data_IF_395925609479
#
_entry.id   IF_395925609479
#
_cell.length_a   1.000
_cell.length_b   1.000
_cell.length_c   1.000
_cell.angle_alpha   90.00
_cell.angle_beta   90.00
_cell.angle_gamma   90.00
#
_symmetry.space_group_name_H-M   'P 1'
#
loop_
_entity.id
_entity.type
_entity.pdbx_description
1 polymer ?
#
# COMPACT_ATOMS: atom_id res chain seq x y z
N UNK A 1 2.54 3.51 9.58
CA UNK A 1 1.80 3.36 7.86
C UNK A 1 2.94 4.17 7.07
N UNK A 2 3.36 4.03 6.14
CA UNK A 2 4.23 4.56 5.18
C UNK A 2 3.13 5.53 4.20
N UNK A 3 3.61 6.58 3.44
CA UNK A 3 2.80 7.80 2.83
C UNK A 3 4.14 7.57 1.43
N UNK A 4 3.66 7.28 0.54
CA UNK A 4 4.83 7.33 -0.68
C UNK A 4 3.82 8.23 -1.35
N UNK A 5 4.32 9.53 -1.60
CA UNK A 5 4.39 10.95 -2.40
C UNK A 5 4.89 10.77 -3.74
N UNK A 6 3.72 11.83 -4.57
CA UNK A 6 4.27 12.08 -5.78
C UNK A 6 3.59 11.64 -7.03
N UNK A 7 4.07 12.82 -8.61
CA UNK A 7 3.17 13.15 -9.59
C UNK A 7 3.60 11.82 -10.63
N UNK A 8 4.82 11.10 -10.59
CA UNK A 8 5.44 10.02 -11.46
C UNK A 8 4.73 8.81 -10.92
N UNK A 9 5.52 7.94 -11.42
CA UNK A 9 5.21 6.55 -11.50
C UNK A 9 5.96 6.07 -10.34
N UNK A 10 5.25 5.50 -9.24
CA UNK A 10 6.34 5.76 -7.38
C UNK A 10 7.28 4.39 -7.59
N UNK A 11 7.07 3.31 -8.49
CA UNK A 11 7.23 1.89 -8.43
C UNK A 11 8.75 1.76 -8.17
N UNK A 12 9.68 2.09 -8.81
CA UNK A 12 11.27 2.50 -8.21
C UNK A 12 11.63 2.87 -6.41
N UNK A 13 10.73 3.58 -6.22
CA UNK A 13 10.47 4.39 -4.70
C UNK A 13 10.14 3.45 -3.73
N UNK A 14 8.65 2.74 -4.06
CA UNK A 14 8.31 1.37 -3.33
C UNK A 14 9.15 0.41 -4.06
N UNK A 15 9.93 0.08 -4.55
CA UNK A 15 10.82 -0.91 -4.19
C UNK A 15 11.84 -0.94 -3.52
N UNK A 16 12.36 0.87 -2.85
CA UNK A 16 13.37 1.17 -2.67
C UNK A 16 12.92 0.67 -1.06
N UNK A 17 11.74 1.03 -0.86
CA UNK A 17 10.86 0.95 0.72
C UNK A 17 10.90 -0.78 0.90
N UNK A 18 10.64 -1.43 -0.14
CA UNK A 18 10.21 -2.71 0.28
C UNK A 18 11.82 -3.30 1.01
N UNK A 19 12.86 -3.17 0.05
CA UNK A 19 14.13 -2.98 0.40
C UNK A 19 14.31 -2.58 1.55
N UNK A 20 14.21 -1.75 1.92
CA UNK A 20 14.36 -0.94 3.58
C UNK A 20 14.14 -1.55 4.42
N UNK A 21 12.65 -1.57 4.61
CA UNK A 21 11.47 -1.96 6.03
C UNK A 21 11.23 -3.13 5.40
N UNK A 22 10.88 -4.12 4.97
CA UNK A 22 10.43 -5.18 4.34
C UNK A 22 11.46 -6.04 4.11
N UNK A 23 12.48 -6.21 4.62
CA UNK A 23 13.42 -6.88 4.63
C UNK A 23 13.42 -8.10 5.38
N UNK A 24 13.09 -9.93 4.33
CA UNK A 24 12.73 -10.90 4.47
C UNK A 24 11.33 -11.08 4.96
N UNK A 25 10.34 -10.09 5.05
CA UNK A 25 9.33 -9.93 5.62
C UNK A 25 8.39 -10.62 3.76
N UNK A 26 7.19 -11.43 4.26
CA UNK A 26 6.15 -11.41 3.10
C UNK A 26 5.10 -10.03 2.85
N UNK A 27 4.99 -10.40 1.58
CA UNK A 27 4.53 -8.53 1.29
C UNK A 27 3.58 -8.48 0.20
N UNK A 28 2.15 -7.82 0.45
CA UNK A 28 1.42 -7.92 -0.46
C UNK A 28 1.30 -6.47 -1.38
N UNK A 29 1.07 -6.17 -2.92
CA UNK A 29 1.32 -5.26 -3.06
C UNK A 29 -0.44 -5.49 -4.11
N UNK A 30 -0.76 -4.51 -3.53
CA UNK A 30 -2.59 -4.23 -3.88
C UNK A 30 -2.92 -3.14 -4.44
N UNK A 31 -3.60 -3.68 -5.66
CA UNK A 31 -3.83 -2.04 -7.00
C UNK A 31 -5.23 -2.77 -7.52
N UNK A 32 -5.58 -1.98 -8.31
CA UNK A 32 -5.91 -1.82 -9.84
C UNK A 32 -5.90 -3.04 -10.95
N UNK A 33 -7.00 -3.77 -11.44
CA UNK A 33 -6.43 -4.23 -12.99
C UNK A 33 -5.70 -3.31 -13.48
N UNK A 34 -4.63 -4.12 -14.22
CA UNK A 34 -3.91 -3.64 -15.09
C UNK A 34 -3.12 -2.29 -14.91
N UNK A 35 -3.14 -1.71 -13.28
CA UNK A 35 -2.32 -0.61 -12.98
C UNK A 35 -0.96 -1.29 -12.50
N UNK A 36 -0.75 -2.40 -11.88
CA UNK A 36 0.42 -3.00 -10.70
C UNK A 36 1.69 -3.15 -11.87
N UNK A 37 1.99 -3.01 -11.85
CA UNK A 37 3.55 -2.64 -12.54
C UNK A 37 3.80 -4.36 -12.84
N UNK A 38 3.43 -4.61 -14.24
CA UNK A 38 3.52 -6.25 -14.85
C UNK A 38 4.87 -6.98 -14.84
N UNK A 39 5.96 -5.85 -14.73
CA UNK A 39 7.12 -6.19 -15.04
C UNK A 39 8.07 -6.96 -13.98
N UNK A 40 7.50 -7.10 -12.55
CA UNK A 40 8.50 -7.40 -11.76
C UNK A 40 8.23 -8.99 -11.48
N UNK A 41 7.54 -10.03 -11.71
CA UNK A 41 7.39 -11.32 -11.71
C UNK A 41 9.04 -12.01 -11.58
N UNK A 42 9.44 -12.11 -10.05
CA UNK A 42 10.77 -13.15 -9.55
C UNK A 42 10.78 -12.69 -8.27
N UNK A 43 10.06 -12.17 -7.16
CA UNK A 43 10.20 -12.35 -6.24
C UNK A 43 9.76 -13.33 -5.23
N UNK A 44 9.73 -14.48 -4.42
CA UNK A 44 8.72 -15.14 -3.72
C UNK A 44 8.21 -14.59 -2.75
N UNK A 45 8.76 -14.00 -1.88
CA UNK A 45 8.27 -13.02 -1.18
C UNK A 45 7.29 -11.70 -1.33
N UNK A 46 6.44 -11.32 -2.43
CA UNK A 46 6.46 -10.44 -2.94
C UNK A 46 5.19 -10.72 -3.99
N UNK A 47 3.87 -11.04 -3.11
CA UNK A 47 2.60 -11.20 -4.26
C UNK A 47 1.58 -10.06 -4.60
N UNK A 48 1.19 -10.07 -5.90
CA UNK A 48 0.94 -8.94 -6.32
C UNK A 48 -1.12 -9.24 -6.31
N UNK A 49 -1.63 -8.60 -5.97
CA UNK A 49 -2.77 -8.78 -5.88
C UNK A 49 -3.84 -7.61 -6.66
N UNK A 50 -4.45 -7.94 -8.26
CA UNK A 50 -5.81 -7.02 -8.24
C UNK A 50 -7.08 -6.93 -8.02
N UNK A 51 -7.42 -6.59 -6.63
CA UNK A 51 -8.35 -6.61 -5.84
C UNK A 51 -9.08 -5.94 -5.75
N UNK A 52 -8.44 -4.80 -6.46
CA UNK A 52 -9.42 -3.31 -6.30
C UNK A 52 -10.11 -3.47 -7.27
N UNK A 53 -11.40 -3.36 -7.11
CA UNK A 53 -12.02 -3.50 -8.98
C UNK A 53 -13.07 -2.19 -8.93
N UNK A 54 -13.21 -1.35 -8.34
CA UNK A 54 -14.51 -0.66 -7.69
C UNK A 54 -13.63 0.82 -7.47
N UNK A 55 -13.41 1.50 -8.27
CA UNK A 55 -12.56 2.92 -8.05
C UNK A 55 -13.09 3.60 -6.86
N UNK A 56 -14.41 3.86 -6.87
CA UNK A 56 -14.98 4.94 -6.15
C UNK A 56 -15.41 4.21 -4.62
N UNK A 57 -14.99 2.58 -4.78
CA UNK A 57 -15.55 1.79 -2.85
C UNK A 57 -14.34 1.71 -2.92
N UNK A 58 -12.77 1.65 -3.55
CA UNK A 58 -11.57 1.33 -2.84
C UNK A 58 -10.75 0.96 -2.07
N UNK A 59 -11.52 2.47 -1.14
CA UNK A 59 -11.23 2.03 0.27
C UNK A 59 -11.71 1.00 1.63
N UNK A 60 -13.04 0.96 0.76
CA UNK A 60 -13.95 -0.79 1.47
C UNK A 60 -13.55 -1.76 1.10
N UNK A 61 -12.98 -1.69 -0.31
CA UNK A 61 -12.25 -2.96 -0.45
C UNK A 61 -10.66 -3.33 -0.11
N UNK A 62 -10.28 -2.46 0.15
CA UNK A 62 -9.07 -2.57 0.78
C UNK A 62 -9.13 -2.34 2.26
N UNK A 63 -10.67 -2.11 3.15
CA UNK A 63 -10.61 -2.88 4.25
C UNK A 63 -11.28 -4.23 4.48
N UNK A 64 -11.96 -4.52 3.50
CA UNK A 64 -12.36 -5.95 3.03
C UNK A 64 -10.62 -6.58 2.76
N UNK A 65 -9.65 -6.41 2.14
CA UNK A 65 -8.83 -6.82 1.57
C UNK A 65 -7.98 -7.29 3.43
N UNK A 66 -7.78 -6.34 4.00
CA UNK A 66 -6.72 -6.07 5.51
C UNK A 66 -7.33 -7.22 5.94
N UNK A 67 -8.54 -7.19 6.36
CA UNK A 67 -9.59 -8.10 7.44
C UNK A 67 -9.67 -9.67 6.50
N UNK A 68 -9.37 -10.23 5.73
CA UNK A 68 -8.61 -11.28 5.16
C UNK A 68 -7.56 -11.79 4.95
N UNK A 69 -6.75 -10.83 4.73
CA UNK A 69 -5.12 -11.25 4.94
C UNK A 69 -4.16 -10.57 5.09
N UNK A 70 -4.17 -9.95 6.28
CA UNK A 70 -3.59 -9.20 7.27
C UNK A 70 -2.19 -10.09 7.69
N UNK A 71 -3.12 -11.30 8.76
CA UNK A 71 -2.20 -12.27 9.05
C UNK A 71 -1.54 -13.01 8.24
N UNK A 72 -1.95 -13.01 6.81
CA UNK A 72 -0.74 -13.95 6.06
C UNK A 72 0.59 -12.49 5.53
N UNK A 73 0.32 -11.85 6.02
CA UNK A 73 1.42 -10.87 4.93
C UNK A 73 2.05 -9.49 6.07
N UNK A 74 3.35 -9.58 6.42
CA UNK A 74 3.86 -8.57 7.37
C UNK A 74 3.70 -7.27 6.77
N UNK A 75 3.64 -6.62 5.27
CA UNK A 75 3.58 -5.45 4.95
C UNK A 75 2.45 -5.21 4.08
N UNK A 76 1.48 -4.56 3.89
CA UNK A 76 0.87 -4.47 2.70
C UNK A 76 1.08 -3.53 1.91
N UNK A 77 0.95 -3.20 0.48
CA UNK A 77 1.15 -1.62 -0.24
C UNK A 77 0.25 -1.92 -1.11
N UNK A 78 -0.57 -0.20 -1.11
CA UNK A 78 -1.89 -0.27 -1.57
C UNK A 78 -1.06 1.08 -2.96
N UNK A 79 -0.95 0.09 -3.77
CA UNK A 79 -0.53 1.27 -5.25
C UNK A 79 -1.34 1.29 -6.56
N UNK A 80 -2.32 2.63 -5.65
CA UNK A 80 -3.26 3.58 -6.29
C UNK A 80 -3.71 4.83 -6.79
N UNK A 81 -2.22 5.22 -5.82
CA UNK A 81 -1.90 7.00 -6.32
C UNK A 81 -3.03 7.68 -5.77
N UNK A 82 -3.66 7.48 -5.04
CA UNK A 82 -4.40 7.72 -4.47
C UNK A 82 -5.00 9.65 -3.98
N UNK A 83 -5.75 10.32 -3.11
CA UNK A 83 -5.72 11.63 -3.08
C UNK A 83 -5.44 11.79 -1.27
N UNK A 84 -4.72 13.12 -1.12
CA UNK A 84 -4.69 12.76 0.12
C UNK A 84 -5.86 13.20 1.43
N UNK A 85 -7.16 13.21 0.89
CA UNK A 85 -8.41 13.09 1.48
C UNK A 85 -8.51 11.60 2.00
N UNK A 86 -8.16 10.71 1.09
CA UNK A 86 -8.65 9.54 1.19
C UNK A 86 -7.57 8.61 1.47
N UNK A 87 -6.01 9.03 1.75
CA UNK A 87 -5.00 8.19 2.63
C UNK A 87 -5.21 8.59 3.91
N UNK A 88 -6.16 10.07 4.73
CA UNK A 88 -6.38 10.29 5.49
C UNK A 88 -7.46 8.98 6.22
N UNK A 89 -8.21 8.85 5.24
CA UNK A 89 -8.81 7.67 5.47
C UNK A 89 -8.45 6.75 6.33
N UNK A 90 -7.98 5.91 4.80
CA UNK A 90 -6.90 4.89 4.92
C UNK A 90 -5.48 4.81 6.05
N UNK A 91 -5.51 5.63 6.95
CA UNK A 91 -4.68 6.14 8.28
C UNK A 91 -5.74 5.60 8.98
N UNK A 92 -7.24 5.42 9.54
CA UNK A 92 -8.00 5.04 10.40
C UNK A 92 -8.36 3.69 10.40
N UNK A 93 -8.30 3.47 8.77
CA UNK A 93 -8.27 1.89 8.47
C UNK A 93 -7.28 1.13 8.96
N UNK A 94 -6.35 1.35 8.77
CA UNK A 94 -4.97 0.44 9.11
C UNK A 94 -4.64 0.65 10.90
N UNK A 95 -5.32 1.77 10.88
CA UNK A 95 -4.74 1.79 12.87
C UNK A 95 -5.74 0.37 12.83
N UNK A 96 -6.47 -0.06 12.61
CA UNK A 96 -7.28 -1.29 13.26
C UNK A 96 -6.61 -2.69 12.84
N UNK A 97 -5.60 -2.65 12.46
CA UNK A 97 -4.85 -3.51 11.34
C UNK A 97 -3.35 -3.69 12.21
N UNK A 98 -2.65 -4.92 12.28
CA UNK A 98 -1.49 -5.20 12.40
C UNK A 98 -0.20 -4.61 11.57
N UNK A 99 -0.50 -5.11 10.46
CA UNK A 99 0.46 -5.22 9.29
C UNK A 99 0.66 -4.08 8.71
N UNK A 100 2.25 -3.46 8.54
CA UNK A 100 2.77 -2.41 7.88
C UNK A 100 1.73 -1.94 6.93
N UNK A 101 0.87 -1.20 6.57
CA UNK A 101 0.37 -0.60 5.63
C UNK A 101 1.00 0.23 5.25
N UNK A 102 1.43 0.23 3.75
CA UNK A 102 1.91 1.68 2.81
C UNK A 102 1.17 2.04 2.00
N UNK A 103 1.19 3.15 1.61
CA UNK A 103 0.23 3.62 0.86
C UNK A 103 0.82 4.73 -0.73
N UNK A 104 0.29 4.58 -1.80
CA UNK A 104 0.78 5.84 -2.83
C UNK A 104 -0.12 7.23 -2.96
N UNK A 105 0.26 8.00 -2.45
CA UNK A 105 -0.54 9.62 -2.55
C UNK A 105 -0.10 10.21 -3.81
N UNK A 106 -1.04 10.43 -5.07
CA UNK A 106 -1.06 11.38 -5.95
C UNK A 106 -0.33 12.85 -5.35
N UNK A 107 0.85 13.35 -5.82
CA UNK A 107 0.80 15.07 -5.21
C UNK A 107 1.98 15.20 -6.34
N UNK A 108 1.61 16.87 -6.37
CA UNK A 108 2.55 17.73 -7.76
C UNK A 108 3.95 17.88 -7.09
N UNK A 109 4.12 17.14 -6.00
CA UNK A 109 5.59 17.21 -5.14
C UNK A 109 6.71 16.36 -5.54
N UNK A 110 7.93 16.76 -5.61
CA UNK A 110 8.91 15.27 -5.89
C UNK A 110 8.27 14.55 -5.10
N UNK A 111 9.20 12.91 -5.35
CA UNK A 111 8.76 11.42 -4.76
C UNK A 111 9.54 11.60 -2.73
N UNK A 112 8.31 11.80 -2.04
CA UNK A 112 8.55 11.50 -0.86
C UNK A 112 8.17 10.22 0.13
N UNK A 113 8.86 9.59 0.65
CA UNK A 113 8.27 8.79 1.57
C UNK A 113 8.18 9.38 2.78
N UNK A 114 6.66 9.45 3.99
CA UNK A 114 6.38 9.89 4.63
C UNK A 114 5.93 8.83 5.90
N UNK A 115 6.46 9.16 7.11
CA UNK A 115 6.08 7.86 7.98
C UNK A 115 5.15 8.58 9.06
N UNK A 116 3.83 8.34 9.13
CA UNK A 116 2.96 8.25 9.85
C UNK A 116 2.61 7.01 10.98
N UNK A 117 3.01 7.30 12.15
CA UNK A 117 2.63 6.03 13.14
C UNK A 117 1.61 6.05 13.31
N UNK A 118 0.80 4.78 13.48
CA UNK A 118 -0.68 4.92 13.90
C UNK A 118 -0.53 4.08 15.21
N UNK A 119 -1.65 4.75 16.07
CA UNK A 119 -1.98 4.45 17.22
C UNK A 119 -2.88 3.47 16.86
N UNK A 120 -2.89 2.34 17.20
CA UNK A 120 -3.44 0.60 17.19
C UNK A 120 -4.11 1.30 17.73
N UNK A 121 -5.91 1.11 17.51
CA UNK A 121 -7.13 0.87 18.30
C UNK A 121 -6.63 -0.49 19.00
N UNK A 122 -6.86 -0.65 20.66
CA UNK A 122 -6.87 -1.89 21.30
C UNK A 122 -8.48 -2.46 21.45
#
# INVERSE_FOLDING_TARGET
>A
MYLIHGEQRKINHVWAHIKRQHTGEKIAVVGFPKKLPENYLRNKQITFYESLTIKDKWLVQADQFLAKFEDEYDGIIFYVDCTLKEANEMKKIAAKYRSLVTLTVASDLPISIEHHPLEQVA
#
